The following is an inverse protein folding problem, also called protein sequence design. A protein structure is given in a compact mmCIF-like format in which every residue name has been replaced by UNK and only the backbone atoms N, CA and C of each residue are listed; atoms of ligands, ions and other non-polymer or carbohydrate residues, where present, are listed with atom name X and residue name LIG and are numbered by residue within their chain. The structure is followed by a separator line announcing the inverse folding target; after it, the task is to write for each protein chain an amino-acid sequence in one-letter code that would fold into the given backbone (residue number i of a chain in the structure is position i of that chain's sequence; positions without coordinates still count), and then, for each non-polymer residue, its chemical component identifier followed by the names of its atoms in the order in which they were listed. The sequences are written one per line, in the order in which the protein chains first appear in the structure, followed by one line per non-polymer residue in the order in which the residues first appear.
data_IF_012523381024
#
_entry.id   IF_012523381024
#
_cell.length_a   1.000
_cell.length_b   1.000
_cell.length_c   1.000
_cell.angle_alpha   90.00
_cell.angle_beta   90.00
_cell.angle_gamma   90.00
#
_symmetry.space_group_name_H-M   'P 1'
#
loop_
_entity.id
_entity.type
_entity.pdbx_description
1 polymer ?
#
# COMPACT_ATOMS: atom_id res chain seq x y z
N UNK A 1 22.18 -18.30 7.03
CA UNK A 1 21.27 -18.66 7.84
C UNK A 1 19.98 -17.81 7.78
N UNK A 2 21.12 -16.40 8.08
CA UNK A 2 19.77 -15.14 8.69
C UNK A 2 19.13 -14.85 7.54
N UNK A 3 19.31 -15.17 6.36
CA UNK A 3 18.08 -15.01 5.32
C UNK A 3 17.25 -15.94 4.96
N UNK A 4 17.38 -16.85 5.88
CA UNK A 4 16.01 -17.95 5.67
C UNK A 4 14.68 -17.77 6.99
N UNK A 5 15.72 -17.30 8.02
CA UNK A 5 15.16 -16.72 9.28
C UNK A 5 14.07 -15.75 8.99
N UNK A 6 14.47 -14.61 7.91
CA UNK A 6 13.97 -12.99 7.63
C UNK A 6 12.79 -14.10 7.03
N UNK A 7 12.88 -14.44 5.53
CA UNK A 7 11.87 -15.11 5.51
C UNK A 7 10.82 -15.94 5.86
N UNK A 8 11.34 -17.02 7.14
CA UNK A 8 10.38 -17.65 7.33
C UNK A 8 9.06 -16.95 8.72
N UNK A 9 10.35 -15.60 9.04
CA UNK A 9 9.58 -14.63 9.88
C UNK A 9 8.30 -13.78 8.68
N UNK A 10 8.93 -13.19 7.65
CA UNK A 10 7.81 -12.42 6.88
C UNK A 10 7.07 -13.63 6.70
N UNK A 11 7.16 -14.62 5.88
CA UNK A 11 6.06 -15.58 5.92
C UNK A 11 4.81 -16.14 6.69
N UNK A 12 5.38 -16.17 8.27
CA UNK A 12 4.39 -16.34 9.41
C UNK A 12 3.78 -14.74 9.18
N UNK A 13 4.06 -13.41 9.41
CA UNK A 13 3.87 -12.44 9.58
C UNK A 13 2.43 -12.10 8.66
N UNK A 14 2.81 -12.63 7.36
CA UNK A 14 1.90 -12.44 6.12
C UNK A 14 1.02 -12.88 6.57
N UNK A 15 1.12 -14.66 7.14
CA UNK A 15 0.14 -15.30 7.32
C UNK A 15 -0.60 -14.70 8.86
N UNK A 16 -0.08 -14.34 9.82
CA UNK A 16 -1.06 -13.39 10.61
C UNK A 16 -2.09 -12.27 10.19
N UNK A 17 -0.90 -11.38 9.40
CA UNK A 17 -1.89 -10.39 9.13
C UNK A 17 -3.45 -11.08 8.25
N UNK A 18 -2.68 -11.80 7.45
CA UNK A 18 -4.29 -12.70 7.30
C UNK A 18 -4.53 -13.16 7.57
N UNK A 19 -4.93 -13.73 9.22
CA UNK A 19 -5.59 -14.21 9.93
C UNK A 19 -6.25 -13.03 10.78
N UNK A 20 -5.52 -12.08 10.93
CA UNK A 20 -6.30 -10.86 11.61
C UNK A 20 -7.80 -9.72 10.69
N UNK A 21 -7.04 -10.53 9.46
CA UNK A 21 -8.23 -10.06 8.66
C UNK A 21 -9.38 -10.72 8.35
N UNK A 22 -9.54 -11.77 8.80
CA UNK A 22 -10.40 -12.99 8.81
C UNK A 22 -11.37 -12.69 10.20
N UNK A 23 -9.89 -12.72 11.45
CA UNK A 23 -10.77 -12.36 12.21
C UNK A 23 -11.32 -10.62 12.67
N UNK A 24 -11.66 -9.86 11.51
CA UNK A 24 -12.14 -8.57 11.99
C UNK A 24 -13.44 -8.59 11.97
N UNK A 25 -14.04 -8.39 13.31
CA UNK A 25 -15.95 -8.08 13.36
C UNK A 25 -16.44 -7.66 12.42
N UNK A 26 -17.70 -8.42 12.29
CA UNK A 26 -18.59 -7.60 11.23
C UNK A 26 -19.01 -6.13 11.22
N UNK A 27 -19.12 -6.01 13.05
CA UNK A 27 -19.68 -4.69 13.37
C UNK A 27 -17.86 -3.31 13.14
N UNK A 28 -16.66 -3.60 12.76
CA UNK A 28 -16.21 -2.88 12.15
C UNK A 28 -16.14 -2.39 10.79
N UNK A 29 -16.48 -3.91 10.20
CA UNK A 29 -16.58 -3.20 8.58
C UNK A 29 -17.77 -2.61 8.28
N UNK A 30 -18.95 -3.19 9.34
CA UNK A 30 -20.62 -1.99 8.84
C UNK A 30 -20.10 -0.54 9.30
N UNK A 31 -19.34 0.11 9.74
CA UNK A 31 -18.81 1.54 9.42
C UNK A 31 -18.80 1.87 8.23
N UNK A 32 -19.16 2.89 8.11
CA UNK A 32 -19.47 3.66 6.74
C UNK A 32 -17.88 4.29 6.12
N UNK A 33 -17.14 4.81 6.96
CA UNK A 33 -16.01 4.85 7.06
C UNK A 33 -14.51 3.99 6.57
N UNK A 34 -14.97 2.98 7.53
CA UNK A 34 -14.14 1.38 7.13
C UNK A 34 -14.76 1.09 5.49
N UNK A 35 -15.94 0.97 5.08
CA UNK A 35 -15.72 0.66 3.99
C UNK A 35 -15.96 1.39 2.92
N UNK A 36 -15.76 3.02 2.72
CA UNK A 36 -15.52 3.67 2.06
C UNK A 36 -13.81 3.35 1.45
N UNK A 37 -12.93 4.05 3.07
CA UNK A 37 -11.64 3.71 3.00
C UNK A 37 -11.46 2.26 2.13
N UNK A 38 -11.88 1.37 2.60
CA UNK A 38 -11.67 -0.28 1.60
C UNK A 38 -11.83 0.36 0.38
N UNK A 39 -12.45 0.89 -0.24
CA UNK A 39 -13.09 0.55 -1.16
C UNK A 39 -11.92 1.52 -2.34
N UNK A 40 -11.83 2.82 -1.41
CA UNK A 40 -10.80 3.92 -2.34
C UNK A 40 -9.24 3.41 -1.98
N UNK A 41 -8.78 3.06 -0.86
CA UNK A 41 -7.37 2.42 -0.66
C UNK A 41 -6.42 1.68 -2.22
N UNK A 42 -7.40 0.96 -3.02
CA UNK A 42 -6.45 0.48 -4.13
C UNK A 42 -6.21 1.31 -4.92
N UNK A 43 -6.99 2.45 -5.13
CA UNK A 43 -7.05 3.55 -6.18
C UNK A 43 -6.02 4.49 -5.59
N UNK A 44 -6.31 4.76 -4.33
CA UNK A 44 -5.16 5.90 -3.92
C UNK A 44 -4.08 5.25 -3.48
N UNK A 45 -3.82 3.87 -3.36
CA UNK A 45 -2.15 3.02 -3.74
C UNK A 45 -1.73 3.26 -4.64
N UNK A 46 -2.23 2.99 -6.20
CA UNK A 46 -2.02 3.20 -7.08
C UNK A 46 -1.58 4.68 -7.63
N UNK A 47 -2.69 5.93 -7.06
CA UNK A 47 -2.25 6.94 -7.26
C UNK A 47 -0.84 7.18 -7.10
N UNK A 48 -1.02 6.87 -5.39
CA UNK A 48 0.71 7.27 -4.83
C UNK A 48 2.03 6.44 -5.34
N UNK A 49 1.66 4.96 -5.77
CA UNK A 49 2.83 5.01 -6.54
C UNK A 49 3.24 5.36 -7.76
N UNK A 50 2.21 5.98 -8.22
CA UNK A 50 2.41 6.83 -9.66
C UNK A 50 2.97 7.99 -9.31
N UNK A 51 2.85 8.65 -8.45
CA UNK A 51 3.48 9.76 -8.01
C UNK A 51 4.73 9.63 -7.73
N UNK A 52 4.96 8.78 -6.77
CA UNK A 52 6.28 8.39 -6.33
C UNK A 52 7.11 7.68 -7.45
N UNK A 53 6.68 7.18 -8.66
CA UNK A 53 7.37 6.86 -9.75
C UNK A 53 7.26 7.98 -10.79
N UNK A 54 6.81 9.01 -10.29
CA UNK A 54 6.51 10.27 -11.14
C UNK A 54 8.16 11.25 -10.59
N UNK A 55 7.64 11.40 -9.07
CA UNK A 55 8.68 12.56 -8.51
C UNK A 55 10.24 11.71 -7.91
N UNK A 56 10.25 10.53 -7.78
CA UNK A 56 11.11 9.78 -7.52
C UNK A 56 11.84 8.77 -8.06
N UNK A 57 13.08 8.31 -8.35
CA UNK A 57 13.68 7.59 -8.93
C UNK A 57 14.97 7.37 -7.77
N UNK A 58 14.52 6.01 -7.33
CA UNK A 58 15.42 5.86 -6.21
C UNK A 58 15.70 6.25 -5.04
N UNK A 59 16.54 7.80 -5.16
CA UNK A 59 16.83 7.85 -3.94
C UNK A 59 16.93 9.63 -4.22
N UNK A 60 16.80 10.05 -5.69
CA UNK A 60 16.71 11.55 -6.23
C UNK A 60 15.39 11.95 -6.36
N UNK A 61 15.28 13.05 -5.98
CA UNK A 61 13.33 13.49 -6.52
C UNK A 61 14.15 14.09 -7.78
N UNK A 62 13.35 13.40 -8.89
CA UNK A 62 13.84 13.96 -10.02
C UNK A 62 12.30 14.61 -10.47
N UNK A 63 11.94 15.78 -11.02
CA UNK A 63 11.03 16.10 -11.76
C UNK A 63 10.91 15.86 -13.11
N UNK A 64 10.24 14.56 -13.46
CA UNK A 64 10.33 13.74 -14.76
C UNK A 64 8.84 14.93 -15.85
N UNK A 65 9.30 14.88 -16.55
CA UNK A 65 8.69 15.76 -18.18
C UNK A 65 7.35 15.70 -17.86
N UNK A 66 6.43 14.31 -17.30
CA UNK A 66 5.30 13.93 -17.22
C UNK A 66 4.91 15.22 -15.90
N UNK A 67 5.42 15.30 -14.96
CA UNK A 67 5.26 16.81 -14.31
C UNK A 67 4.23 18.16 -14.64
N UNK A 68 5.26 18.22 -15.71
CA UNK A 68 4.96 19.41 -16.63
C UNK A 68 3.24 19.38 -17.28
N UNK A 69 3.37 17.75 -18.10
CA UNK A 69 2.10 18.12 -18.47
C UNK A 69 0.72 17.56 -17.81
N UNK A 70 0.77 17.83 -16.14
CA UNK A 70 0.01 18.08 -15.59
C UNK A 70 -0.75 19.12 -15.42
N UNK A 71 0.66 20.64 -15.60
CA UNK A 71 0.44 21.44 -14.98
C UNK A 71 -0.20 22.24 -16.41
N UNK A 72 -0.26 21.91 -17.49
CA UNK A 72 -0.62 22.30 -18.59
C UNK A 72 -1.73 22.02 -19.22
#
# INVERSE_FOLDING_TARGET
MNVWIAVAVTAVGCYAVKLAGLLVPAGVLERPLVRRLAALLPVALLAALTAQQTFADGHTLVLDARAAGLGA
#
